data_IF_058431476758
#
_entry.id   IF_058431476758
#
_cell.length_a   1.000
_cell.length_b   1.000
_cell.length_c   1.000
_cell.angle_alpha   90.00
_cell.angle_beta   90.00
_cell.angle_gamma   90.00
#
_symmetry.space_group_name_H-M   'P 1'
#
loop_
_entity.id
_entity.type
_entity.pdbx_description
1 polymer ?
#
# COMPACT_ATOMS: atom_id res chain seq x y z
N UNK A 1 -55.37 53.31 -21.59
CA UNK A 1 -54.65 52.19 -20.98
C UNK A 1 -54.22 53.21 -19.92
N UNK A 2 -54.49 53.37 -18.60
CA UNK A 2 -54.16 54.24 -17.88
C UNK A 2 -52.95 54.03 -16.99
N UNK A 3 -51.72 54.98 -17.02
CA UNK A 3 -50.53 55.07 -16.90
C UNK A 3 -50.50 54.31 -15.36
N UNK A 4 -50.94 53.59 -14.76
CA UNK A 4 -51.08 53.23 -13.31
C UNK A 4 -51.14 51.78 -13.67
N UNK A 5 -51.76 50.83 -14.92
CA UNK A 5 -51.86 49.39 -15.20
C UNK A 5 -50.13 49.34 -15.55
N UNK A 6 -49.82 50.16 -16.52
CA UNK A 6 -48.38 50.02 -16.93
C UNK A 6 -47.70 49.91 -16.31
N UNK A 7 -47.24 50.79 -15.38
CA UNK A 7 -46.17 51.05 -13.98
C UNK A 7 -46.56 49.21 -13.35
N UNK A 8 -47.46 48.80 -13.23
CA UNK A 8 -47.66 48.31 -12.52
C UNK A 8 -47.31 46.48 -13.31
N UNK A 9 -46.99 46.59 -14.40
CA UNK A 9 -46.47 45.59 -15.13
C UNK A 9 -45.32 45.58 -15.48
N UNK A 10 -45.01 46.92 -15.61
CA UNK A 10 -43.12 46.77 -15.31
C UNK A 10 -42.79 46.35 -14.12
N UNK A 11 -43.15 47.10 -12.85
CA UNK A 11 -43.10 46.20 -11.61
C UNK A 11 -43.34 44.96 -11.43
N UNK A 12 -44.21 44.13 -12.11
CA UNK A 12 -44.09 42.92 -12.30
C UNK A 12 -43.09 41.91 -12.89
N UNK A 13 -42.48 42.50 -14.11
CA UNK A 13 -41.86 41.94 -15.03
C UNK A 13 -40.36 42.21 -14.10
N UNK A 14 -39.99 42.68 -13.70
CA UNK A 14 -38.39 43.46 -13.01
C UNK A 14 -38.60 42.39 -11.45
N UNK A 15 -39.43 42.15 -11.03
CA UNK A 15 -39.40 41.13 -9.72
C UNK A 15 -39.23 39.65 -10.69
N UNK A 16 -39.59 38.97 -11.49
CA UNK A 16 -40.02 38.03 -11.99
C UNK A 16 -38.72 37.72 -12.65
N UNK A 17 -37.85 38.98 -13.01
CA UNK A 17 -35.99 38.98 -13.72
C UNK A 17 -35.10 38.56 -12.42
N UNK A 18 -35.63 39.13 -11.47
CA UNK A 18 -34.87 39.13 -10.07
C UNK A 18 -34.56 37.33 -9.19
N UNK A 19 -36.21 37.01 -9.99
CA UNK A 19 -36.37 35.45 -9.53
C UNK A 19 -36.01 34.37 -10.37
N UNK A 20 -34.78 34.37 -11.03
CA UNK A 20 -34.37 33.33 -12.08
C UNK A 20 -32.60 33.74 -11.83
N UNK A 21 -32.74 34.59 -11.36
CA UNK A 21 -30.87 34.68 -11.06
C UNK A 21 -30.42 33.83 -9.22
N UNK A 22 -31.44 32.99 -9.08
CA UNK A 22 -31.47 32.80 -7.52
C UNK A 22 -31.14 31.07 -8.13
N UNK A 23 -31.05 30.57 -9.02
CA UNK A 23 -30.17 29.08 -9.05
C UNK A 23 -29.59 28.96 -10.35
N UNK A 24 -28.41 29.66 -10.63
CA UNK A 24 -27.17 29.14 -11.17
C UNK A 24 -26.49 27.99 -10.06
N UNK A 25 -26.63 27.00 -10.45
CA UNK A 25 -25.62 25.87 -9.62
C UNK A 25 -24.57 26.33 -9.56
N UNK A 26 -23.70 25.95 -8.01
CA UNK A 26 -22.52 26.57 -7.62
C UNK A 26 -21.44 26.20 -8.54
N UNK A 27 -20.90 26.99 -9.25
CA UNK A 27 -19.86 26.98 -10.31
C UNK A 27 -19.00 25.77 -9.59
N UNK A 28 -18.73 24.46 -9.80
CA UNK A 28 -17.50 23.88 -9.32
C UNK A 28 -15.85 24.52 -9.67
N UNK A 29 -15.67 24.94 -9.00
CA UNK A 29 -14.24 25.50 -9.25
C UNK A 29 -13.62 24.35 -9.80
N UNK A 30 -13.76 24.35 -11.11
CA UNK A 30 -12.33 23.84 -11.79
C UNK A 30 -10.77 23.69 -11.66
N UNK A 31 -10.39 22.92 -10.50
CA UNK A 31 -8.87 23.06 -10.31
C UNK A 31 -8.37 23.22 -11.54
N UNK A 32 -7.72 24.69 -11.91
CA UNK A 32 -6.76 24.63 -13.03
C UNK A 32 -5.70 23.84 -12.63
N UNK A 33 -5.39 22.47 -13.28
CA UNK A 33 -4.20 21.57 -13.22
C UNK A 33 -3.16 22.75 -14.03
N UNK A 34 -2.53 23.10 -13.26
CA UNK A 34 -1.21 23.84 -13.62
C UNK A 34 0.34 23.54 -13.58
N UNK A 35 0.36 22.45 -12.97
CA UNK A 35 1.26 21.45 -12.74
C UNK A 35 1.92 20.72 -13.49
N UNK A 36 1.23 19.81 -14.30
CA UNK A 36 1.12 19.20 -15.77
C UNK A 36 0.70 17.72 -15.29
N UNK A 37 1.40 16.45 -15.98
CA UNK A 37 0.89 15.40 -15.83
C UNK A 37 1.82 14.94 -14.66
N UNK A 38 1.64 14.08 -13.70
CA UNK A 38 2.30 13.08 -12.21
C UNK A 38 1.77 11.53 -12.79
N UNK A 39 2.47 10.92 -13.11
CA UNK A 39 2.62 8.94 -13.00
C UNK A 39 2.33 8.81 -11.51
N UNK A 40 1.48 8.41 -11.03
CA UNK A 40 1.45 7.37 -9.82
C UNK A 40 1.26 5.72 -9.78
N UNK A 41 2.28 4.97 -9.98
CA UNK A 41 2.37 3.44 -10.48
C UNK A 41 2.77 2.88 -9.04
N UNK A 42 1.84 2.07 -8.99
CA UNK A 42 1.91 1.17 -7.48
C UNK A 42 2.08 -0.08 -8.14
N UNK A 43 1.89 -1.52 -7.34
CA UNK A 43 1.80 -2.42 -6.89
C UNK A 43 0.18 -3.05 -7.53
N UNK A 44 -0.45 -4.17 -7.41
CA UNK A 44 -1.90 -4.53 -7.52
C UNK A 44 -2.42 -3.72 -5.85
N UNK A 45 -3.49 -3.41 -6.44
CA UNK A 45 -4.21 -2.57 -5.89
C UNK A 45 -5.24 -3.17 -4.59
N UNK A 46 -5.74 -4.29 -4.99
CA UNK A 46 -5.79 -5.55 -4.10
C UNK A 46 -5.43 -5.64 -2.86
N UNK A 47 -4.36 -5.30 -2.68
CA UNK A 47 -3.29 -5.19 -1.34
C UNK A 47 -3.84 -3.69 -0.64
N UNK A 48 -4.58 -3.54 -0.14
CA UNK A 48 -5.51 -2.35 0.68
C UNK A 48 -4.04 -1.04 1.14
N UNK A 49 -2.80 -1.89 1.26
CA UNK A 49 -2.05 -0.82 1.67
C UNK A 49 -1.29 0.55 0.09
N UNK A 50 -1.35 -0.43 -0.88
CA UNK A 50 -0.80 0.28 -2.03
C UNK A 50 -1.89 1.06 -2.62
N UNK A 51 -3.05 0.84 -2.46
CA UNK A 51 -4.49 1.01 -3.41
C UNK A 51 -4.36 1.91 -1.98
N UNK A 52 -4.13 2.44 -0.66
CA UNK A 52 -4.24 3.29 -0.05
C UNK A 52 -3.16 4.69 -0.20
N UNK A 53 -1.79 3.62 -0.89
CA UNK A 53 -0.47 4.65 -1.20
C UNK A 53 -1.19 5.67 -2.06
N UNK A 54 -1.47 4.84 -3.25
CA UNK A 54 -1.79 5.26 -4.56
C UNK A 54 -2.74 6.12 -4.49
N UNK A 55 -3.92 6.16 -3.62
CA UNK A 55 -4.66 7.19 -3.04
C UNK A 55 -4.44 8.85 -2.55
N UNK A 56 -3.58 8.70 -1.50
CA UNK A 56 -3.09 9.87 -1.17
C UNK A 56 -1.67 10.05 -1.68
N UNK A 57 -0.83 9.91 -2.79
CA UNK A 57 -0.02 10.12 -3.25
C UNK A 57 -0.99 11.34 -4.57
N UNK A 58 -1.61 10.43 -5.63
CA UNK A 58 -2.42 10.90 -6.10
C UNK A 58 -3.29 12.43 -5.88
N UNK A 59 -4.27 12.36 -4.63
CA UNK A 59 -4.55 13.62 -4.13
C UNK A 59 -4.01 14.55 -3.78
N UNK A 60 -2.82 14.18 -3.10
CA UNK A 60 -1.43 15.40 -2.69
C UNK A 60 -1.16 16.11 -3.85
N UNK A 61 -0.89 15.25 -5.22
CA UNK A 61 -0.52 15.44 -6.03
C UNK A 61 -1.67 16.53 -7.15
N UNK A 62 -3.02 16.29 -6.85
CA UNK A 62 -4.19 16.85 -7.16
C UNK A 62 -3.98 18.33 -6.74
N UNK A 63 -4.33 18.31 -5.06
CA UNK A 63 -4.28 19.11 -4.07
C UNK A 63 -3.00 20.43 -4.36
N UNK A 64 -1.84 19.74 -4.81
CA UNK A 64 -0.72 20.93 -5.44
C UNK A 64 -0.84 21.11 -6.79
N UNK A 65 -1.89 21.27 -7.63
CA UNK A 65 -2.17 21.73 -8.97
C UNK A 65 -1.70 20.68 -10.15
N UNK A 66 -1.49 19.47 -9.92
CA UNK A 66 -1.04 18.87 -10.92
C UNK A 66 -2.25 17.57 -11.05
N UNK A 67 -1.91 17.29 -12.36
CA UNK A 67 -3.02 15.73 -12.78
C UNK A 67 -2.36 14.69 -12.27
N UNK A 68 -2.78 13.81 -11.48
CA UNK A 68 -2.70 12.66 -11.07
C UNK A 68 -3.12 11.22 -12.11
N UNK A 69 -2.02 10.38 -12.74
CA UNK A 69 -2.36 9.52 -13.82
C UNK A 69 -1.93 8.10 -12.78
N UNK A 70 -3.24 7.15 -12.31
CA UNK A 70 -2.75 6.30 -11.34
C UNK A 70 -2.77 5.21 -12.47
N UNK A 71 -1.68 4.21 -11.73
CA UNK A 71 -1.21 3.40 -12.83
C UNK A 71 -0.97 1.87 -11.86
N UNK A 72 -1.06 0.72 -12.19
CA UNK A 72 -0.89 -0.36 -11.42
C UNK A 72 -0.20 -1.44 -12.49
N UNK A 73 0.79 -1.53 -11.94
CA UNK A 73 2.18 -2.59 -12.50
C UNK A 73 1.86 -3.93 -12.69
N UNK A 74 0.79 -5.04 -11.48
CA UNK A 74 0.41 -5.96 -11.47
C UNK A 74 1.83 -6.52 -10.99
N UNK A 75 2.34 -6.04 -10.30
CA UNK A 75 3.80 -6.70 -9.59
C UNK A 75 4.66 -7.36 -11.05
N UNK A 76 4.45 -7.05 -12.27
CA UNK A 76 5.44 -6.55 -13.41
C UNK A 76 6.01 -5.90 -13.84
N UNK A 77 7.57 -6.25 -13.75
CA UNK A 77 8.55 -5.32 -14.70
C UNK A 77 8.21 -5.15 -15.86
N UNK A 78 7.96 -5.48 -16.38
CA UNK A 78 7.86 -5.43 -17.91
C UNK A 78 6.45 -4.28 -18.18
N UNK A 79 5.57 -4.70 -17.46
CA UNK A 79 4.27 -3.96 -17.26
C UNK A 79 4.66 -2.39 -16.73
N UNK A 80 5.67 -2.45 -15.19
CA UNK A 80 6.27 -1.45 -15.21
C UNK A 80 6.75 -0.23 -16.09
N UNK A 81 7.89 -1.41 -17.10
CA UNK A 81 8.47 -0.71 -17.71
C UNK A 81 7.72 -0.37 -18.67
N UNK A 82 6.26 -0.58 -19.48
CA UNK A 82 5.65 -0.34 -20.53
C UNK A 82 4.92 1.42 -19.83
N UNK A 83 4.49 1.69 -18.73
CA UNK A 83 4.15 1.91 -17.62
C UNK A 83 4.59 3.81 -17.83
N UNK A 84 5.89 3.09 -17.56
CA UNK A 84 7.07 4.75 -17.50
C UNK A 84 7.36 4.81 -19.06
N UNK A 85 6.90 4.14 -20.33
CA UNK A 85 7.31 4.39 -21.48
C UNK A 85 6.20 5.39 -21.87
N UNK A 86 5.17 5.09 -21.19
CA UNK A 86 3.81 5.83 -21.57
C UNK A 86 3.44 7.09 -20.70
N UNK A 87 4.26 6.88 -19.73
CA UNK A 87 4.43 8.51 -18.95
C UNK A 87 5.47 9.27 -19.74
N UNK A 88 6.48 8.91 -20.25
CA UNK A 88 7.46 9.54 -20.99
C UNK A 88 7.02 10.08 -22.19
N UNK A 89 6.35 9.07 -22.67
CA UNK A 89 5.51 9.74 -24.12
C UNK A 89 4.62 10.62 -24.05
N UNK A 90 3.76 10.78 -22.54
CA UNK A 90 2.73 11.50 -22.22
C UNK A 90 3.52 12.42 -21.57
N UNK A 91 4.69 12.94 -22.02
CA UNK A 91 5.52 13.84 -21.24
C UNK A 91 5.09 14.11 -19.73
N UNK A 92 4.88 13.41 -18.92
CA UNK A 92 4.84 13.10 -17.29
C UNK A 92 5.85 14.47 -16.66
N UNK A 93 5.54 15.01 -15.95
CA UNK A 93 6.66 15.94 -14.71
C UNK A 93 6.93 15.56 -13.73
N UNK A 94 6.68 14.10 -13.67
CA UNK A 94 7.45 13.14 -11.97
C UNK A 94 6.71 12.46 -12.40
N UNK A 95 7.53 11.43 -11.57
CA UNK A 95 6.81 9.54 -11.77
C UNK A 95 6.74 9.82 -9.81
N UNK A 96 5.80 9.81 -9.28
CA UNK A 96 6.40 8.41 -8.01
C UNK A 96 5.97 6.82 -8.22
N UNK A 97 6.99 6.03 -7.45
CA UNK A 97 7.13 4.96 -7.69
C UNK A 97 7.21 3.79 -6.97
N UNK A 98 6.09 3.09 -6.46
CA UNK A 98 6.17 1.89 -5.47
C UNK A 98 6.75 0.63 -7.06
N UNK A 99 7.57 0.63 -6.78
CA UNK A 99 8.74 -0.26 -7.58
C UNK A 99 8.48 -2.01 -7.83
N UNK A 100 8.12 -2.50 -8.94
CA UNK A 100 7.58 -3.80 -9.31
C UNK A 100 8.82 -4.94 -8.86
N UNK A 101 10.03 -4.54 -8.57
CA UNK A 101 11.48 -5.34 -7.89
C UNK A 101 12.52 -4.03 -8.49
N UNK A 102 13.66 -4.70 -6.99
CA UNK A 102 14.54 -3.70 -6.91
C UNK A 102 15.24 -3.58 -7.83
N UNK A 103 15.85 -4.68 -8.43
CA UNK A 103 17.06 -4.55 -9.40
C UNK A 103 16.08 -4.86 -10.48
N UNK A 104 15.39 -4.87 -11.01
CA UNK A 104 14.30 -5.21 -12.29
C UNK A 104 14.41 -3.78 -13.01
N UNK A 105 13.87 -2.81 -11.96
CA UNK A 105 12.89 -1.35 -12.13
C UNK A 105 14.16 -0.32 -12.68
N UNK A 106 15.72 -0.87 -12.26
CA UNK A 106 16.71 0.10 -12.47
C UNK A 106 16.61 0.57 -13.97
N UNK A 107 16.37 -0.27 -14.46
CA UNK A 107 16.53 0.15 -16.51
C UNK A 107 15.55 1.54 -16.78
N UNK A 108 13.91 1.29 -16.11
CA UNK A 108 13.35 1.41 -16.44
C UNK A 108 13.25 3.22 -15.73
N UNK A 109 13.80 2.87 -14.92
CA UNK A 109 14.09 4.50 -13.87
C UNK A 109 14.83 5.21 -14.73
N UNK A 110 16.20 4.46 -14.85
CA UNK A 110 17.40 5.33 -15.79
C UNK A 110 17.02 6.02 -17.06
N UNK A 111 15.93 4.84 -18.07
CA UNK A 111 15.29 5.35 -18.87
C UNK A 111 14.28 6.86 -18.75
N UNK A 112 13.51 7.14 -17.71
CA UNK A 112 12.89 8.21 -17.07
C UNK A 112 13.67 9.38 -16.96
N UNK A 113 14.50 9.00 -16.57
CA UNK A 113 15.70 9.67 -15.87
C UNK A 113 16.17 10.90 -17.27
N UNK A 114 16.84 10.27 -18.04
CA UNK A 114 17.46 10.53 -19.27
C UNK A 114 16.28 10.89 -20.37
N UNK A 115 14.83 10.66 -20.39
CA UNK A 115 14.03 11.60 -20.90
C UNK A 115 13.94 13.45 -20.24
N UNK A 116 14.68 13.34 -19.00
CA UNK A 116 14.64 14.63 -18.01
C UNK A 116 12.92 14.46 -17.32
N UNK A 117 12.83 13.37 -16.81
CA UNK A 117 11.56 12.79 -15.98
C UNK A 117 12.20 12.46 -14.43
N UNK A 118 11.86 12.87 -13.36
CA UNK A 118 11.97 12.79 -12.39
C UNK A 118 11.24 11.74 -11.72
N UNK A 119 12.06 10.19 -11.00
CA UNK A 119 11.08 9.80 -10.50
C UNK A 119 11.38 9.40 -8.83
N UNK A 120 10.32 9.21 -8.07
CA UNK A 120 10.68 9.32 -6.21
C UNK A 120 10.24 8.20 -6.00
N UNK A 121 10.66 7.10 -5.54
CA UNK A 121 10.54 5.90 -5.06
C UNK A 121 10.05 6.20 -3.74
N UNK A 122 8.99 5.04 -3.85
CA UNK A 122 8.08 5.17 -2.22
C UNK A 122 7.92 3.90 -2.07
N UNK A 123 7.87 3.47 -0.20
CA UNK A 123 8.08 1.81 -0.14
C UNK A 123 8.66 1.16 -0.46
N UNK A 124 8.94 0.91 -1.67
CA UNK A 124 9.98 -0.37 -2.20
C UNK A 124 11.23 0.58 -2.92
N UNK A 125 12.79 -0.02 -2.39
CA UNK A 125 13.84 1.01 -3.00
C UNK A 125 14.41 -0.05 -3.90
N UNK A 126 15.35 0.99 -5.09
CA UNK A 126 16.25 0.06 -5.79
C UNK A 126 17.32 0.03 -5.17
N UNK A 127 17.89 -1.21 -6.05
CA UNK A 127 19.78 -1.22 -5.64
C UNK A 127 20.88 -0.30 -5.75
N UNK A 128 20.05 0.66 -6.62
CA UNK A 128 21.32 1.33 -7.44
C UNK A 128 20.89 2.82 -7.17
N UNK A 129 22.07 3.19 -5.86
CA UNK A 129 21.94 4.70 -5.97
C UNK A 129 22.02 5.96 -7.05
N UNK A 130 21.38 7.15 -6.79
CA UNK A 130 21.50 8.05 -8.03
C UNK A 130 20.79 7.64 -9.28
N UNK A 131 19.80 6.75 -9.12
CA UNK A 131 19.05 6.53 -10.69
C UNK A 131 17.67 7.21 -10.26
N UNK A 132 16.84 7.32 -9.20
CA UNK A 132 15.94 7.91 -8.90
C UNK A 132 16.19 9.13 -8.22
N UNK A 133 15.42 10.05 -7.84
CA UNK A 133 15.43 11.20 -6.90
C UNK A 133 16.20 11.26 -6.09
N UNK A 134 15.11 10.67 -5.46
CA UNK A 134 15.26 10.15 -3.44
C UNK A 134 14.15 8.52 -3.42
N UNK A 135 14.64 7.87 -2.42
CA UNK A 135 14.43 6.36 -2.13
C UNK A 135 13.09 6.88 -0.84
N UNK A 136 12.25 7.11 -0.49
CA UNK A 136 11.15 7.25 0.92
C UNK A 136 10.75 5.89 1.44
N UNK A 137 11.49 5.11 2.29
CA UNK A 137 11.40 4.16 3.19
C UNK A 137 10.88 4.18 4.54
N UNK A 138 10.05 3.17 5.15
CA UNK A 138 9.88 3.28 6.45
C UNK A 138 11.04 2.61 6.99
N UNK A 139 11.03 2.35 7.97
CA UNK A 139 12.08 1.24 9.07
C UNK A 139 11.72 0.65 9.25
N UNK A 140 11.76 -0.45 8.21
CA UNK A 140 11.12 -1.60 8.12
C UNK A 140 11.90 -3.00 9.26
N UNK A 141 13.26 -2.26 9.40
CA UNK A 141 14.33 -3.43 10.15
C UNK A 141 13.68 -2.84 11.92
N UNK A 142 13.56 -1.55 12.17
CA UNK A 142 12.92 -1.63 13.50
C UNK A 142 11.88 -1.87 13.73
N UNK A 143 10.56 -1.65 12.69
CA UNK A 143 9.31 -2.11 13.04
C UNK A 143 9.26 -3.72 13.03
N UNK A 144 9.73 -4.57 11.96
CA UNK A 144 10.23 -6.13 12.38
C UNK A 144 10.99 -6.77 13.95
N UNK A 145 11.46 -6.15 13.87
CA UNK A 145 12.44 -6.11 16.30
C UNK A 145 11.91 -5.86 16.90
N UNK A 146 10.53 -4.41 16.87
CA UNK A 146 9.94 -4.50 17.66
C UNK A 146 8.63 -5.70 17.54
N UNK A 147 8.03 -6.05 16.43
CA UNK A 147 7.58 -6.77 16.18
C UNK A 147 7.73 -8.51 16.29
N UNK A 148 8.54 -8.67 16.43
CA UNK A 148 9.39 -10.18 17.41
C UNK A 148 9.45 -9.92 18.11
N UNK A 149 9.90 -9.28 18.92
CA UNK A 149 9.73 -8.68 20.52
C UNK A 149 8.38 -9.23 21.05
N UNK A 150 7.33 -8.58 20.77
CA UNK A 150 6.23 -9.09 20.71
C UNK A 150 5.31 -10.24 20.37
N UNK A 151 5.87 -10.47 19.12
CA UNK A 151 5.95 -12.15 18.91
C UNK A 151 6.24 -12.91 20.19
N UNK A 152 8.04 -13.18 20.24
CA UNK A 152 8.09 -13.68 20.92
C UNK A 152 7.66 -13.70 22.91
N UNK A 153 7.22 -12.20 23.42
CA UNK A 153 6.47 -12.44 24.56
C UNK A 153 4.84 -13.16 24.39
N UNK A 154 4.26 -13.14 23.48
CA UNK A 154 3.12 -13.30 23.11
C UNK A 154 3.12 -15.23 22.97
N UNK A 155 4.11 -15.95 22.31
CA UNK A 155 4.42 -16.82 22.79
C UNK A 155 4.79 -17.52 23.97
N UNK A 156 5.51 -16.65 24.81
CA UNK A 156 5.66 -17.12 25.65
C UNK A 156 7.81 -17.55 26.12
N UNK A 157 8.35 -17.22 25.25
CA UNK A 157 9.59 -17.09 24.93
C UNK A 157 10.02 -18.20 24.19
N UNK A 158 9.03 -19.91 23.57
CA UNK A 158 9.55 -20.57 23.47
C UNK A 158 8.13 -21.30 22.45
N UNK A 159 8.67 -21.86 21.91
CA UNK A 159 7.90 -23.05 21.05
C UNK A 159 8.29 -22.98 18.96
N UNK A 160 7.95 -24.14 18.45
CA UNK A 160 7.68 -23.80 17.38
C UNK A 160 6.66 -22.57 16.17
N UNK A 161 7.73 -22.14 15.67
CA UNK A 161 6.57 -20.97 14.53
C UNK A 161 7.19 -20.82 13.24
N UNK A 162 6.35 -20.43 12.37
CA UNK A 162 6.74 -20.25 10.79
C UNK A 162 6.41 -18.93 10.50
N UNK A 163 7.63 -18.49 9.54
CA UNK A 163 7.44 -17.37 8.80
C UNK A 163 7.08 -17.29 7.76
N UNK A 164 6.12 -16.19 7.27
CA UNK A 164 5.65 -16.13 5.77
C UNK A 164 6.35 -14.49 5.28
N UNK A 165 7.17 -15.09 4.31
CA UNK A 165 8.73 -13.67 3.44
C UNK A 165 7.58 -13.26 2.66
N UNK A 166 7.75 -12.06 1.93
CA UNK A 166 7.54 -11.00 0.83
C UNK A 166 7.87 -12.00 -0.30
N UNK A 167 7.79 -10.77 -1.25
CA UNK A 167 7.89 -11.14 -2.57
C UNK A 167 9.67 -11.28 -2.49
N UNK A 168 10.21 -12.38 -2.91
CA UNK A 168 11.80 -12.00 -2.44
C UNK A 168 12.72 -11.02 -3.53
N UNK A 169 12.02 -10.54 -4.27
CA UNK A 169 12.58 -9.60 -5.30
C UNK A 169 12.47 -7.69 -4.78
N UNK A 170 11.72 -7.94 -3.82
CA UNK A 170 11.76 -6.87 -2.39
C UNK A 170 12.29 -6.81 -1.79
N UNK A 171 13.02 -5.52 -1.22
CA UNK A 171 14.22 -5.43 -0.11
C UNK A 171 13.48 -5.21 0.96
N UNK A 172 12.28 -5.14 0.88
CA UNK A 172 11.44 -4.82 2.30
C UNK A 172 11.43 -6.46 2.85
N UNK A 173 11.18 -7.24 2.11
CA UNK A 173 10.78 -8.66 2.36
C UNK A 173 12.06 -9.89 3.24
N UNK A 174 13.22 -8.94 2.99
CA UNK A 174 14.79 -9.13 3.58
C UNK A 174 14.42 -8.42 4.59
N UNK A 175 14.65 -7.29 4.84
CA UNK A 175 14.95 -6.01 5.75
C UNK A 175 13.62 -6.73 6.73
N UNK A 176 12.68 -6.71 6.59
CA UNK A 176 11.53 -7.19 7.69
C UNK A 176 12.41 -8.87 8.25
N UNK A 177 12.55 -9.49 7.69
CA UNK A 177 12.69 -10.92 7.91
C UNK A 177 14.08 -11.03 8.94
N UNK A 178 15.36 -10.52 8.23
CA UNK A 178 16.42 -10.07 9.38
C UNK A 178 16.38 -9.27 10.41
N UNK A 179 15.08 -8.23 10.47
CA UNK A 179 14.62 -8.03 11.72
C UNK A 179 14.08 -9.01 12.75
N UNK A 180 12.98 -9.67 12.13
CA UNK A 180 12.65 -10.92 12.71
C UNK A 180 13.65 -12.10 13.38
N UNK A 181 14.84 -12.28 12.12
CA UNK A 181 15.83 -12.99 12.91
C UNK A 181 16.58 -12.94 14.08
N UNK A 182 16.76 -11.80 14.08
CA UNK A 182 17.92 -10.78 14.72
C UNK A 182 17.01 -10.98 16.09
N UNK A 183 16.01 -11.16 16.92
CA UNK A 183 15.41 -11.09 17.76
C UNK A 183 15.17 -12.77 18.30
N UNK A 184 14.87 -13.19 17.30
CA UNK A 184 14.13 -14.83 17.53
C UNK A 184 15.20 -15.98 17.26
N UNK A 185 16.60 -15.44 16.82
CA UNK A 185 17.44 -16.23 16.53
C UNK A 185 18.23 -16.74 17.75
N UNK A 186 18.21 -15.43 18.29
CA UNK A 186 19.06 -15.39 19.89
C UNK A 186 18.23 -15.96 21.17
N UNK A 187 16.48 -16.36 20.41
CA UNK A 187 16.37 -17.06 21.90
C UNK A 187 15.63 -18.83 21.33
N UNK A 188 17.26 -19.60 22.24
CA UNK A 188 17.27 -20.88 21.70
C UNK A 188 15.90 -21.88 22.07
N UNK A 189 14.54 -21.47 22.77
CA UNK A 189 13.49 -22.02 22.75
C UNK A 189 12.96 -21.84 21.58
N UNK A 190 12.69 -20.97 21.09
CA UNK A 190 11.93 -20.10 20.03
C UNK A 190 12.58 -21.16 18.57
N UNK A 191 11.70 -21.99 17.75
CA UNK A 191 12.27 -22.87 16.79
C UNK A 191 11.10 -22.53 15.42
N UNK A 192 12.19 -21.89 14.75
CA UNK A 192 11.67 -22.00 13.22
C UNK A 192 11.48 -23.03 12.32
N UNK A 193 10.15 -23.57 12.25
CA UNK A 193 9.89 -24.69 11.54
C UNK A 193 9.89 -25.11 10.04
N UNK A 194 9.68 -24.05 9.64
CA UNK A 194 9.41 -23.10 8.21
C UNK A 194 9.35 -21.99 8.34
N UNK A 195 10.29 -21.45 7.07
CA UNK A 195 9.78 -20.00 5.88
C UNK A 195 9.47 -20.34 4.73
N UNK A 196 8.73 -19.49 4.57
CA UNK A 196 7.93 -19.57 2.83
C UNK A 196 7.20 -17.81 2.16
N UNK A 197 7.66 -18.02 1.23
CA UNK A 197 7.26 -16.91 0.87
C UNK A 197 5.63 -16.84 0.27
N UNK A 198 5.12 -16.13 0.52
CA UNK A 198 3.39 -16.07 0.08
C UNK A 198 3.40 -14.59 -0.68
N UNK A 199 4.53 -13.97 -1.36
CA UNK A 199 4.56 -12.94 -2.12
C UNK A 199 3.58 -11.22 -2.23
N UNK A 200 3.51 -11.41 -0.48
CA UNK A 200 2.32 -10.41 0.14
C UNK A 200 0.69 -10.46 -0.48
N UNK A 201 0.61 -11.93 -0.78
CA UNK A 201 -0.82 -12.21 -1.37
C UNK A 201 -1.52 -12.83 -0.38
N UNK A 202 -2.40 -12.69 0.23
CA UNK A 202 -3.38 -13.30 0.84
C UNK A 202 -4.09 -14.62 0.66
N UNK A 203 -4.09 -14.89 -0.84
CA UNK A 203 -4.98 -15.97 -1.15
C UNK A 203 -3.49 -16.71 -1.22
N UNK A 204 -1.92 -16.69 -1.34
CA UNK A 204 -0.88 -17.17 -1.48
C UNK A 204 -0.59 -17.78 -0.05
N UNK A 205 -0.92 -17.27 0.72
CA UNK A 205 -0.88 -16.92 2.20
C UNK A 205 -1.28 -17.97 3.02
N UNK A 206 -2.44 -18.54 2.84
CA UNK A 206 -3.21 -19.19 2.57
C UNK A 206 -2.89 -20.68 2.09
N UNK A 207 -3.03 -20.52 1.05
CA UNK A 207 -2.39 -22.01 0.49
C UNK A 207 -1.45 -22.68 1.10
N UNK A 208 -0.35 -21.66 1.26
CA UNK A 208 0.90 -21.81 1.94
C UNK A 208 0.66 -22.33 3.10
N UNK A 209 -0.07 -21.69 3.80
CA UNK A 209 -0.30 -21.87 5.18
C UNK A 209 -0.91 -23.39 5.29
N UNK A 210 -1.78 -23.71 4.47
CA UNK A 210 -2.38 -25.35 4.71
C UNK A 210 -1.59 -26.37 4.71
N UNK A 211 -0.93 -25.98 3.38
CA UNK A 211 0.60 -26.81 3.40
C UNK A 211 1.47 -26.90 4.85
N UNK A 212 2.16 -26.08 5.15
CA UNK A 212 2.68 -25.82 6.32
C UNK A 212 1.97 -26.73 7.85
N UNK A 213 0.75 -26.20 7.61
CA UNK A 213 0.34 -26.64 9.32
C UNK A 213 -0.35 -28.27 9.22
N UNK A 214 0.27 -29.03 8.10
CA UNK A 214 0.04 -30.13 7.58
C UNK A 214 1.73 -30.93 7.84
N UNK A 215 2.59 -30.31 7.37
CA UNK A 215 4.07 -30.41 7.61
C UNK A 215 4.27 -30.29 9.29
N UNK A 216 3.76 -29.27 9.97
CA UNK A 216 4.39 -28.62 11.34
C UNK A 216 3.22 -28.97 12.14
N UNK A 217 2.64 -29.66 12.85
CA UNK A 217 1.16 -29.83 13.47
C UNK A 217 1.47 -29.28 14.77
N UNK A 218 2.77 -29.11 15.15
CA UNK A 218 2.67 -28.42 16.41
C UNK A 218 3.03 -27.18 16.67
N UNK A 219 3.30 -26.31 15.38
CA UNK A 219 3.30 -24.98 15.50
C UNK A 219 2.25 -23.92 16.55
N UNK A 220 2.92 -23.26 16.97
CA UNK A 220 2.39 -22.38 17.92
C UNK A 220 2.18 -20.48 17.59
N UNK A 221 2.99 -20.28 16.81
CA UNK A 221 3.14 -19.08 16.04
C UNK A 221 3.64 -18.70 14.25
N UNK A 222 2.73 -17.76 13.78
CA UNK A 222 3.10 -17.75 12.64
C UNK A 222 3.63 -15.73 12.46
N UNK A 223 4.65 -15.75 12.01
CA UNK A 223 4.98 -14.16 11.96
C UNK A 223 4.94 -14.13 10.51
N UNK A 224 4.03 -12.98 9.48
CA UNK A 224 3.61 -12.53 8.95
C UNK A 224 5.11 -11.19 8.30
N UNK A 225 5.19 -11.29 7.07
CA UNK A 225 5.78 -10.01 6.47
C UNK A 225 4.89 -8.79 6.76
N UNK A 226 3.56 -8.77 6.14
CA UNK A 226 2.88 -7.84 5.93
C UNK A 226 1.51 -8.87 6.73
N UNK A 227 0.57 -7.88 6.72
CA UNK A 227 -0.91 -7.50 7.27
C UNK A 227 -2.17 -8.83 6.02
N UNK A 228 -1.73 -8.76 4.70
CA UNK A 228 -2.85 -9.16 4.26
C UNK A 228 -2.27 -11.09 3.88
N UNK A 229 -1.00 -11.55 4.06
CA UNK A 229 0.06 -12.47 4.32
C UNK A 229 -0.99 -13.33 5.85
N UNK A 230 -0.78 -12.46 6.86
CA UNK A 230 -1.33 -12.57 8.49
C UNK A 230 -2.83 -13.31 8.49
N UNK A 231 -3.71 -12.61 7.61
CA UNK A 231 -4.92 -12.47 7.29
C UNK A 231 -5.06 -13.54 6.75
N UNK A 232 -4.60 -14.23 5.55
CA UNK A 232 -4.31 -15.55 4.40
C UNK A 232 -4.02 -16.61 5.57
N UNK A 233 -3.03 -16.46 6.52
CA UNK A 233 -2.54 -17.55 7.75
C UNK A 233 -3.62 -18.06 8.43
N UNK A 234 -4.07 -16.62 8.98
CA UNK A 234 -5.50 -16.53 9.89
C UNK A 234 -6.30 -17.51 9.54
N UNK A 235 -6.66 -17.50 8.16
CA UNK A 235 -7.98 -17.63 7.26
C UNK A 235 -7.55 -19.70 7.06
N UNK A 236 -6.73 -19.84 7.13
CA UNK A 236 -5.92 -21.22 7.39
C UNK A 236 -6.02 -21.88 8.55
N UNK A 237 -5.55 -20.95 9.17
CA UNK A 237 -5.58 -21.77 10.94
C UNK A 237 -6.99 -21.87 11.53
N UNK A 238 -7.83 -20.99 10.97
CA UNK A 238 -9.39 -21.18 11.16
C UNK A 238 -9.89 -22.59 10.43
N UNK A 239 -9.88 -22.62 9.15
CA UNK A 239 -10.19 -23.94 8.52
C UNK A 239 -9.87 -25.20 9.39
N UNK A 240 -8.56 -25.00 9.42
CA UNK A 240 -7.84 -26.20 10.41
C UNK A 240 -8.44 -26.09 11.67
N UNK A 241 -9.27 -25.25 12.78
CA UNK A 241 -9.53 -25.61 14.15
C UNK A 241 -8.51 -25.44 14.97
N UNK A 242 -7.41 -24.44 14.53
CA UNK A 242 -6.16 -24.05 15.47
C UNK A 242 -6.19 -22.62 15.33
N UNK A 243 -7.39 -22.18 16.53
CA UNK A 243 -7.37 -21.22 17.27
C UNK A 243 -6.33 -20.43 18.37
N UNK A 244 -5.64 -21.66 18.56
CA UNK A 244 -4.14 -21.60 19.45
C UNK A 244 -3.03 -20.98 19.12
N UNK A 245 -2.85 -20.94 17.60
CA UNK A 245 -1.71 -20.62 16.95
C UNK A 245 -1.25 -18.69 17.35
N UNK A 246 -0.59 -18.45 17.74
CA UNK A 246 -0.52 -16.79 17.37
C UNK A 246 -0.13 -16.39 16.24
N UNK A 247 -0.89 -15.18 15.77
CA UNK A 247 -0.55 -14.92 14.66
C UNK A 247 -0.17 -13.15 14.76
N UNK A 248 1.15 -12.48 13.78
CA UNK A 248 1.50 -11.31 13.97
C UNK A 248 1.29 -10.84 12.51
N UNK A 249 1.22 -9.51 11.91
CA UNK A 249 1.25 -8.97 10.85
C UNK A 249 2.30 -7.67 11.05
N UNK A 250 2.55 -7.07 9.60
CA UNK A 250 3.00 -6.09 9.60
C UNK A 250 2.17 -4.81 8.48
N UNK A 251 1.80 -3.70 8.59
CA UNK A 251 1.40 -2.54 7.88
C UNK A 251 0.33 -1.62 9.14
N UNK A 252 -0.40 -2.43 9.43
CA UNK A 252 -1.60 -1.89 10.09
C UNK A 252 -2.85 -1.42 9.37
N UNK A 253 -2.96 -2.23 8.65
CA UNK A 253 -3.91 -1.99 7.89
C UNK A 253 -5.94 -2.09 8.74
N UNK A 254 -6.41 -2.14 8.16
CA UNK A 254 -8.48 -1.43 8.63
C UNK A 254 -8.48 -2.99 8.82
N UNK A 255 -8.80 -3.95 8.06
CA UNK A 255 -8.86 -5.18 8.03
C UNK A 255 -7.90 -6.32 9.13
N UNK A 256 -6.39 -5.80 9.18
CA UNK A 256 -6.07 -6.38 10.59
C UNK A 256 -6.67 -5.90 11.64
N UNK A 257 -6.49 -4.80 12.33
CA UNK A 257 -7.23 -3.68 13.00
C UNK A 257 -8.29 -3.90 13.58
N UNK A 258 -9.28 -4.89 12.58
CA UNK A 258 -10.60 -5.37 12.74
C UNK A 258 -10.26 -6.91 13.36
N UNK A 259 -9.65 -7.20 12.75
CA UNK A 259 -9.41 -9.09 13.05
C UNK A 259 -8.42 -9.21 14.46
N UNK A 260 -7.86 -8.35 15.04
CA UNK A 260 -7.19 -7.73 16.53
C UNK A 260 -8.33 -7.53 17.16
N UNK A 261 -8.98 -6.56 16.77
CA UNK A 261 -10.58 -6.46 17.70
C UNK A 261 -11.22 -7.93 18.45
N UNK A 262 -11.52 -8.84 16.92
CA UNK A 262 -11.72 -10.10 17.61
C UNK A 262 -11.10 -11.48 18.12
N UNK A 263 -9.87 -10.64 18.28
CA UNK A 263 -8.52 -11.82 19.01
C UNK A 263 -8.91 -12.79 17.81
N UNK A 264 -8.85 -12.19 16.62
CA UNK A 264 -8.09 -13.68 15.18
C UNK A 264 -6.58 -13.22 15.13
N UNK A 265 -5.95 -12.01 15.15
CA UNK A 265 -5.06 -11.46 15.26
C UNK A 265 -4.44 -11.03 16.14
N UNK A 266 -2.78 -11.31 16.84
CA UNK A 266 -2.51 -10.94 18.10
C UNK A 266 -1.49 -9.51 18.18
N UNK A 267 -1.10 -9.10 17.33
CA UNK A 267 -0.29 -7.97 16.96
C UNK A 267 0.17 -7.45 15.60
N UNK A 268 0.52 -6.38 15.05
CA UNK A 268 0.81 -5.85 14.26
C UNK A 268 1.89 -5.05 14.47
N UNK A 269 2.51 -4.73 13.67
CA UNK A 269 3.59 -3.58 13.25
C UNK A 269 3.25 -2.81 12.48
N UNK A 270 3.17 -1.09 12.72
CA UNK A 270 2.75 -0.01 11.66
C UNK A 270 3.34 0.60 11.29
N UNK A 271 3.08 0.64 9.42
CA UNK A 271 3.95 1.12 8.72
C UNK A 271 2.85 2.44 8.21
N UNK A 272 3.38 3.56 8.55
CA UNK A 272 2.77 4.94 8.15
C UNK A 272 2.33 5.01 6.74
N UNK A 273 1.65 4.86 5.98
CA UNK A 273 1.41 5.47 4.34
C UNK A 273 1.51 6.94 4.15
N UNK A 274 0.90 7.74 5.34
CA UNK A 274 0.28 9.19 5.15
C UNK A 274 1.13 9.95 6.00
#
# INVERSE_FOLDING_TARGET
MSSKKFITFLSLLAILGLMLSACQPAATEEVQTTGGLMCVIVPPVENPFFGTQQEIAAAKAEELGYTALKLVHDDDANKQSELIDSCIAQKAVAIILDNAGADASIAAIQKAKDAGIPTFLIDREITQEGVAVSQIVSNNFQGATLLAEEFARLMGEEGEYIELTGKDTDTNAHVRSDGYHQVLDAMPSMKMVAQQTANWSQTEAFDVMESLLQANPNVKGVIAGNDTMALGAQAALNAAGRSDVIVVGFDGSDDVNESMLKGEIDAGALQPVA
#
